data_IF_179931514648
#
_entry.id   IF_179931514648
#
_cell.length_a   1.000
_cell.length_b   1.000
_cell.length_c   1.000
_cell.angle_alpha   90.00
_cell.angle_beta   90.00
_cell.angle_gamma   90.00
#
_symmetry.space_group_name_H-M   'P 1'
#
loop_
_entity.id
_entity.type
_entity.pdbx_description
1 polymer ?
#
# COMPACT_ATOMS: atom_id res chain seq x y z
N UNK A 1 -12.27 -3.34 16.33
CA UNK A 1 -11.10 -3.42 15.90
C UNK A 1 -10.11 -1.89 15.82
N UNK A 2 -9.32 -1.59 16.45
CA UNK A 2 -8.62 -0.85 16.80
C UNK A 2 -8.23 -0.03 15.76
N UNK A 3 -7.83 -0.66 14.63
CA UNK A 3 -7.81 0.13 13.47
C UNK A 3 -8.55 -0.65 11.90
N UNK A 4 -8.31 0.45 10.80
CA UNK A 4 -9.04 -0.29 9.42
C UNK A 4 -7.70 0.41 8.66
N UNK A 5 -6.99 -0.85 8.13
CA UNK A 5 -5.90 -0.09 7.06
C UNK A 5 -6.95 -0.43 5.43
N UNK A 6 -6.84 0.69 4.70
CA UNK A 6 -7.74 1.00 3.65
C UNK A 6 -6.43 0.82 2.77
N UNK A 7 -5.90 0.17 2.04
CA UNK A 7 -4.85 0.03 0.91
C UNK A 7 -5.57 0.31 -0.38
N UNK A 8 -6.78 0.32 -1.13
CA UNK A 8 -7.78 0.50 -2.32
C UNK A 8 -7.51 2.07 -2.35
N UNK A 9 -7.40 2.89 -1.02
CA UNK A 9 -7.32 4.07 -1.18
C UNK A 9 -8.66 5.25 -1.87
N UNK A 10 -9.49 4.49 -2.44
CA UNK A 10 -10.29 5.03 -3.53
C UNK A 10 -11.24 5.89 -2.36
N UNK A 11 -11.99 7.24 -2.62
CA UNK A 11 -13.24 8.18 -2.01
C UNK A 11 -14.39 7.29 -0.95
N UNK A 12 -14.46 5.76 -1.61
CA UNK A 12 -15.85 5.20 -1.16
C UNK A 12 -15.02 4.24 -0.13
N UNK A 13 -13.70 3.82 -0.10
CA UNK A 13 -13.00 2.94 0.67
C UNK A 13 -12.77 3.33 1.70
N UNK A 14 -12.24 4.64 1.48
CA UNK A 14 -11.73 5.84 2.89
C UNK A 14 -12.86 6.25 3.80
N UNK A 15 -14.10 6.26 3.18
CA UNK A 15 -15.79 6.72 4.04
C UNK A 15 -16.34 5.68 4.46
N UNK A 16 -16.27 4.34 3.50
CA UNK A 16 -16.52 3.01 4.46
C UNK A 16 -15.62 2.55 5.81
N UNK A 17 -14.13 2.60 5.74
CA UNK A 17 -13.28 2.08 6.76
C UNK A 17 -13.86 3.22 8.16
N UNK A 18 -13.83 4.64 7.92
CA UNK A 18 -14.50 5.30 8.85
C UNK A 18 -16.23 5.10 9.35
N UNK A 19 -17.01 4.55 8.57
CA UNK A 19 -18.27 4.00 8.88
C UNK A 19 -18.43 2.97 9.67
N UNK A 20 -17.57 1.80 9.38
CA UNK A 20 -17.16 0.47 10.28
C UNK A 20 -16.66 0.84 11.69
N UNK A 21 -15.45 1.75 11.88
CA UNK A 21 -15.08 1.97 12.80
C UNK A 21 -16.05 2.93 13.64
N UNK A 22 -16.92 4.03 13.36
CA UNK A 22 -17.69 4.55 13.84
C UNK A 22 -19.01 3.62 14.25
N UNK A 23 -19.24 2.93 13.62
CA UNK A 23 -20.46 1.53 13.50
C UNK A 23 -19.94 0.32 14.90
N UNK A 24 -18.74 1.00 15.57
CA UNK A 24 -18.00 -0.27 16.60
C UNK A 24 -17.81 0.91 17.84
N UNK A 25 -16.53 1.10 17.99
CA UNK A 25 -16.00 1.96 19.73
C UNK A 25 -15.12 3.18 19.15
N UNK A 26 -14.95 3.08 17.63
CA UNK A 26 -14.16 4.46 16.91
C UNK A 26 -13.00 3.28 16.88
N UNK A 27 -11.90 4.45 16.88
CA UNK A 27 -10.59 3.95 16.24
C UNK A 27 -9.19 4.68 15.14
N UNK A 28 -8.71 4.07 14.35
CA UNK A 28 -7.72 4.96 13.44
C UNK A 28 -7.79 4.20 11.99
N UNK A 29 -8.30 4.58 11.66
CA UNK A 29 -8.65 4.85 10.09
C UNK A 29 -6.64 5.34 9.33
N UNK A 30 -6.47 4.08 8.66
CA UNK A 30 -4.76 4.51 8.25
C UNK A 30 -5.05 4.16 6.97
N UNK A 31 -4.36 5.23 5.97
CA UNK A 31 -4.60 5.10 4.28
C UNK A 31 -3.31 5.50 3.62
N UNK A 32 -3.10 5.14 2.67
CA UNK A 32 -1.71 5.08 1.71
C UNK A 32 -2.02 6.28 1.15
N UNK A 33 -2.77 6.56 0.70
CA UNK A 33 -2.64 8.57 -0.04
C UNK A 33 -3.47 9.10 0.45
N UNK A 34 -3.35 10.65 0.33
CA UNK A 34 -4.43 11.66 0.75
C UNK A 34 -6.09 11.52 1.50
N UNK A 35 -6.04 12.18 2.31
CA UNK A 35 -7.51 11.82 2.86
C UNK A 35 -8.27 12.31 1.76
N UNK A 36 -9.76 11.70 1.80
CA UNK A 36 -10.78 12.07 1.13
C UNK A 36 -11.67 12.72 1.82
N UNK A 37 -11.91 14.11 1.43
CA UNK A 37 -13.00 15.07 2.29
C UNK A 37 -14.17 14.67 2.92
N UNK A 38 -15.00 13.63 2.32
CA UNK A 38 -16.03 13.23 2.87
C UNK A 38 -15.94 11.74 3.98
N UNK A 39 -14.38 11.35 3.84
CA UNK A 39 -14.28 10.51 5.00
C UNK A 39 -13.69 11.39 6.09
N UNK A 40 -13.21 12.08 5.77
CA UNK A 40 -12.07 13.62 6.55
C UNK A 40 -13.56 14.12 7.38
N UNK A 41 -14.66 14.45 6.84
CA UNK A 41 -15.81 15.27 7.01
C UNK A 41 -16.57 14.38 8.01
N UNK A 42 -16.90 12.85 7.67
CA UNK A 42 -17.66 11.54 8.66
C UNK A 42 -16.84 11.31 9.78
N UNK A 43 -15.48 11.21 9.91
CA UNK A 43 -14.87 11.09 10.99
C UNK A 43 -14.70 12.08 11.91
N UNK A 44 -15.57 13.57 11.88
CA UNK A 44 -15.53 13.97 13.12
C UNK A 44 -16.97 14.63 13.21
N UNK A 45 -17.84 13.69 13.14
CA UNK A 45 -19.46 13.69 12.92
C UNK A 45 -19.31 13.50 14.69
N UNK A 46 -20.39 14.49 15.19
CA UNK A 46 -20.80 14.68 16.72
C UNK A 46 -21.37 13.66 17.11
N UNK A 47 -21.29 13.29 18.44
CA UNK A 47 -22.50 12.18 18.92
C UNK A 47 -21.88 10.65 18.40
N UNK A 48 -20.93 10.33 17.61
CA UNK A 48 -20.60 9.45 17.00
C UNK A 48 -19.32 8.60 17.48
N UNK A 49 -18.79 7.98 17.43
CA UNK A 49 -17.13 7.14 18.10
C UNK A 49 -16.47 7.96 17.49
N UNK A 50 -15.29 8.08 18.09
CA UNK A 50 -14.12 8.86 17.95
C UNK A 50 -12.98 8.10 16.72
N UNK A 51 -12.93 8.51 15.32
CA UNK A 51 -12.51 8.20 14.24
C UNK A 51 -10.91 8.93 14.05
N UNK A 52 -9.70 8.45 14.37
CA UNK A 52 -8.80 9.12 13.62
C UNK A 52 -8.07 8.74 12.79
N UNK A 53 -8.06 9.65 11.15
CA UNK A 53 -7.95 9.22 9.95
C UNK A 53 -6.03 9.70 10.25
N UNK A 54 -5.47 8.70 9.43
CA UNK A 54 -3.72 9.27 9.68
C UNK A 54 -3.24 8.68 8.24
N UNK A 55 -2.88 9.48 7.46
CA UNK A 55 -2.31 8.94 5.73
C UNK A 55 -0.75 8.39 6.43
N UNK A 56 -0.54 7.49 6.07
CA UNK A 56 1.12 6.99 6.04
C UNK A 56 1.38 6.74 4.57
N UNK A 57 2.46 7.78 4.21
CA UNK A 57 3.01 7.43 2.48
C UNK A 57 4.25 7.12 3.64
N UNK A 58 4.12 5.72 2.79
CA UNK A 58 5.72 4.74 2.16
C UNK A 58 6.56 5.42 1.36
N UNK A 59 7.32 6.37 1.95
CA UNK A 59 8.37 7.37 1.13
C UNK A 59 9.79 7.07 1.38
N UNK A 60 10.10 5.85 1.52
CA UNK A 60 11.18 5.75 1.81
C UNK A 60 12.56 6.82 1.52
N UNK A 61 12.29 7.37 0.72
CA UNK A 61 13.37 8.55 -0.06
C UNK A 61 13.50 9.75 1.33
N UNK A 62 12.58 9.67 2.02
CA UNK A 62 11.61 10.97 2.62
C UNK A 62 12.64 11.30 3.82
N UNK A 63 13.23 12.04 4.36
CA UNK A 63 14.00 12.57 5.72
C UNK A 63 13.40 11.47 6.36
N UNK A 64 12.26 12.63 6.50
CA UNK A 64 11.22 11.99 8.09
C UNK A 64 11.04 10.09 7.79
N UNK A 65 11.61 9.58 7.07
CA UNK A 65 11.01 8.00 7.13
C UNK A 65 12.65 7.20 7.42
N UNK A 66 13.67 7.86 7.39
CA UNK A 66 15.10 7.08 7.04
C UNK A 66 15.23 5.92 8.14
N UNK A 67 14.73 6.46 9.45
CA UNK A 67 14.92 5.46 10.10
C UNK A 67 14.21 4.19 10.22
N UNK A 68 13.10 4.26 9.52
CA UNK A 68 12.24 2.86 9.07
C UNK A 68 12.97 2.69 8.24
N UNK A 69 13.25 3.04 7.09
CA UNK A 69 13.52 2.91 5.17
C UNK A 69 14.84 2.00 5.29
N UNK A 70 16.03 2.76 5.98
CA UNK A 70 17.09 1.97 6.17
C UNK A 70 17.27 0.80 6.66
N UNK A 71 16.31 0.52 7.78
CA UNK A 71 16.49 0.01 8.54
C UNK A 71 15.12 -1.38 8.11
N UNK A 72 14.57 -1.07 6.75
CA UNK A 72 13.62 -1.90 6.01
C UNK A 72 14.52 -2.31 4.86
N UNK A 73 15.10 -1.52 4.61
CA UNK A 73 16.54 -2.15 3.57
C UNK A 73 17.38 -2.84 3.52
N UNK A 74 18.55 -2.64 4.23
CA UNK A 74 19.29 -3.80 5.50
C UNK A 74 18.68 -4.59 5.51
N UNK A 75 17.25 -4.86 5.79
CA UNK A 75 16.76 -6.17 6.29
C UNK A 75 15.80 -7.11 5.40
N UNK A 76 15.49 -6.42 4.51
CA UNK A 76 14.86 -7.12 4.03
C UNK A 76 15.27 -8.22 2.49
N UNK A 77 16.37 -8.09 1.99
CA UNK A 77 16.55 -8.81 1.27
C UNK A 77 17.96 -9.80 1.59
N UNK A 78 18.49 -10.36 0.93
CA UNK A 78 19.82 -11.54 1.49
C UNK A 78 19.31 -12.34 1.90
N UNK A 79 20.17 -13.67 2.13
CA UNK A 79 19.80 -14.99 2.20
C UNK A 79 19.24 -15.18 4.14
N UNK A 80 19.71 -14.40 4.79
CA UNK A 80 19.27 -14.37 6.57
C UNK A 80 17.97 -13.18 6.41
N UNK A 81 17.45 -12.62 4.63
CA UNK A 81 16.68 -11.07 5.29
C UNK A 81 15.51 -11.90 5.21
N UNK A 82 14.30 -10.83 5.56
CA UNK A 82 12.54 -10.52 5.79
C UNK A 82 12.13 -11.56 4.70
N UNK A 83 12.44 -11.67 3.39
CA UNK A 83 11.98 -12.32 1.71
C UNK A 83 12.49 -13.66 2.11
N UNK A 84 13.71 -14.23 2.65
CA UNK A 84 14.25 -15.28 2.54
C UNK A 84 13.87 -16.27 3.76
N UNK A 85 13.94 -15.54 4.80
CA UNK A 85 13.34 -16.14 6.24
C UNK A 85 11.83 -16.36 6.27
N UNK A 86 11.11 -15.86 5.12
CA UNK A 86 9.91 -16.06 4.84
C UNK A 86 8.64 -14.98 6.16
N UNK A 87 10.05 -13.91 6.47
CA UNK A 87 9.08 -13.28 7.74
C UNK A 87 7.94 -12.21 6.25
N UNK A 88 8.44 -11.88 5.17
CA UNK A 88 7.85 -10.91 4.03
C UNK A 88 7.49 -11.90 3.12
N UNK A 89 6.40 -12.25 2.58
CA UNK A 89 5.46 -12.71 1.79
C UNK A 89 5.26 -11.57 0.30
N UNK A 90 6.23 -11.38 -0.76
CA UNK A 90 6.30 -10.38 -1.77
C UNK A 90 5.12 -11.32 -2.50
N UNK A 91 4.79 -9.88 -3.69
CA UNK A 91 3.86 -10.82 -4.77
C UNK A 91 4.31 -11.45 -5.65
N UNK A 92 3.50 -12.47 -6.01
CA UNK A 92 4.13 -13.13 -6.94
C UNK A 92 4.73 -12.33 -8.80
N UNK A 93 5.83 -12.64 -9.05
CA UNK A 93 6.15 -11.76 -10.29
C UNK A 93 5.61 -12.69 -11.40
N UNK A 94 5.30 -11.66 -12.58
CA UNK A 94 5.16 -11.88 -14.07
C UNK A 94 5.90 -11.54 -14.53
N UNK A 95 6.91 -11.87 -14.86
CA UNK A 95 8.00 -11.61 -15.95
C UNK A 95 7.22 -11.36 -17.86
N UNK A 96 7.59 -10.50 -18.18
CA UNK A 96 7.58 -10.36 -19.62
C UNK A 96 8.84 -10.36 -20.55
N UNK A 97 9.06 -11.56 -20.81
CA UNK A 97 10.31 -11.58 -21.88
C UNK A 97 10.38 -10.87 -22.64
N UNK A 98 11.40 -10.31 -23.29
CA UNK A 98 11.95 -10.16 -24.34
C UNK A 98 12.36 -8.34 -24.00
N UNK A 99 13.54 -8.34 -22.67
CA UNK A 99 13.68 -7.27 -22.29
C UNK A 99 12.99 -5.83 -22.67
N UNK A 100 13.57 -4.80 -22.76
CA UNK A 100 13.09 -3.45 -23.31
C UNK A 100 12.25 -3.43 -24.41
N UNK A 101 12.26 -4.16 -25.26
CA UNK A 101 12.16 -4.04 -26.76
C UNK A 101 10.19 -4.52 -26.23
N UNK A 102 9.82 -5.16 -24.87
CA UNK A 102 8.71 -5.36 -24.52
C UNK A 102 8.30 -4.52 -23.76
N UNK A 103 8.32 -3.58 -23.23
CA UNK A 103 8.10 -2.89 -22.36
C UNK A 103 6.22 -2.27 -22.81
N UNK A 104 6.29 -1.88 -23.65
CA UNK A 104 4.89 -2.07 -24.06
C UNK A 104 3.60 -2.66 -23.80
N UNK A 105 4.27 -4.27 -23.55
CA UNK A 105 3.55 -4.75 -23.32
C UNK A 105 3.22 -5.49 -22.08
N UNK A 106 4.66 -4.44 -21.25
CA UNK A 106 4.52 -5.18 -19.98
C UNK A 106 3.65 -3.95 -19.37
N UNK A 107 3.64 -2.50 -19.65
CA UNK A 107 2.98 -1.50 -19.27
C UNK A 107 1.28 -1.99 -20.05
N UNK A 108 0.74 -2.22 -21.24
CA UNK A 108 -0.52 -2.42 -21.40
C UNK A 108 -0.75 -3.69 -20.04
N UNK A 109 -0.22 -4.59 -19.87
CA UNK A 109 -0.49 -6.00 -18.82
C UNK A 109 -1.03 -5.45 -17.33
N UNK A 110 -0.12 -4.42 -17.13
CA UNK A 110 -0.51 -3.35 -15.64
C UNK A 110 -1.27 -2.67 -15.86
N UNK A 111 -1.78 -2.01 -17.08
CA UNK A 111 -3.22 -0.74 -16.93
C UNK A 111 -4.23 -1.92 -17.31
N UNK A 112 -4.62 -3.22 -18.11
CA UNK A 112 -5.39 -4.13 -18.30
C UNK A 112 -5.86 -4.43 -16.78
N UNK A 113 -5.32 -4.39 -15.80
CA UNK A 113 -5.26 -4.61 -14.34
C UNK A 113 -4.55 -6.08 -13.80
N UNK A 114 -3.85 -6.11 -13.27
CA UNK A 114 -2.75 -7.75 -12.62
C UNK A 114 -3.15 -7.80 -10.93
N UNK A 115 -3.77 -9.34 -11.13
CA UNK A 115 -4.45 -9.14 -9.79
C UNK A 115 -2.93 -10.30 -8.59
N UNK A 116 -2.73 -9.53 -7.75
CA UNK A 116 -1.93 -9.97 -7.18
C UNK A 116 -0.66 -10.60 -7.35
N UNK A 117 0.06 -9.83 -8.63
CA UNK A 117 1.21 -10.12 -9.07
C UNK A 117 1.85 -8.77 -9.67
N UNK A 118 3.08 -8.80 -9.48
CA UNK A 118 3.83 -7.77 -10.34
C UNK A 118 4.72 -8.04 -11.56
N UNK A 119 3.72 -6.88 -12.46
CA UNK A 119 5.08 -7.40 -13.60
C UNK A 119 6.06 -6.69 -13.54
N UNK A 120 7.15 -7.60 -14.26
CA UNK A 120 8.75 -7.08 -14.35
C UNK A 120 9.19 -7.43 -15.63
N UNK A 121 9.85 -6.61 -16.20
CA UNK A 121 10.69 -6.61 -17.51
C UNK A 121 12.16 -6.62 -16.32
N UNK A 122 12.97 -7.77 -17.37
CA UNK A 122 14.59 -7.85 -17.35
C UNK A 122 15.46 -6.87 -18.29
N UNK A 123 15.98 -5.79 -18.13
CA UNK A 123 16.17 -4.60 -19.55
C UNK A 123 16.94 -5.42 -20.45
N UNK A 124 18.19 -6.31 -19.71
CA UNK A 124 19.34 -6.58 -20.66
C UNK A 124 19.00 -8.10 -21.38
N UNK A 125 17.53 -8.31 -20.90
CA UNK A 125 17.46 -9.72 -21.81
C UNK A 125 17.10 -9.55 -23.31
N UNK A 126 17.89 -9.05 -24.21
CA UNK A 126 17.37 -8.96 -25.67
C UNK A 126 18.49 -9.95 -26.37
#
# INVERSE_FOLDING_TARGET
AEFVYDSISSASTQLLAVEILQSLQGGKVIIVTPADEKAMAQSKVEGKPKVEVANILGLGSHPAYRCVSENLAAHLGDEDGYVANGSITLNRVQVVEGGLENIEQALKANKEGVSGVKVVIRPHEA
#
